data_IF_841005011431
#
_entry.id   IF_841005011431
#
_cell.length_a   1.000
_cell.length_b   1.000
_cell.length_c   1.000
_cell.angle_alpha   90.00
_cell.angle_beta   90.00
_cell.angle_gamma   90.00
#
_symmetry.space_group_name_H-M   'P 1'
#
loop_
_entity.id
_entity.type
_entity.pdbx_description
1 polymer ?
#
# COMPACT_ATOMS: atom_id res chain seq x y z
N UNK A 1 10.61 -9.51 4.23
CA UNK A 1 11.76 -8.23 3.95
C UNK A 1 12.65 -8.30 4.84
N UNK A 2 13.47 -8.34 4.97
CA UNK A 2 14.24 -8.61 5.81
C UNK A 2 14.86 -6.93 6.27
N UNK A 3 14.55 -6.89 7.12
CA UNK A 3 14.68 -5.61 8.00
C UNK A 3 16.36 -5.97 8.39
N UNK A 4 17.17 -5.23 7.24
CA UNK A 4 18.31 -5.13 8.29
C UNK A 4 18.59 -4.68 9.39
N UNK A 5 19.28 -5.36 10.25
CA UNK A 5 19.60 -4.36 11.59
C UNK A 5 19.57 -3.34 12.06
N UNK A 6 18.86 -2.45 12.36
CA UNK A 6 18.82 -0.75 12.27
C UNK A 6 20.03 -0.29 12.86
N UNK A 7 20.55 -1.45 13.79
CA UNK A 7 21.83 -0.30 14.96
C UNK A 7 23.18 -0.92 13.24
N UNK A 8 23.91 0.15 13.29
CA UNK A 8 24.74 0.23 12.54
C UNK A 8 26.40 -0.85 12.91
N UNK A 9 26.56 -1.13 12.26
CA UNK A 9 27.76 -2.26 12.96
C UNK A 9 28.89 -1.64 13.71
N UNK A 10 28.99 0.04 13.91
CA UNK A 10 30.02 0.47 14.89
C UNK A 10 29.89 0.42 15.87
N UNK A 11 28.09 1.24 15.73
CA UNK A 11 27.45 0.66 17.18
C UNK A 11 27.60 -0.59 18.05
N UNK A 12 27.53 -1.72 17.39
CA UNK A 12 28.03 -3.03 17.83
C UNK A 12 29.03 -2.90 18.46
N UNK A 13 30.12 -2.74 17.65
CA UNK A 13 31.83 -2.83 17.80
C UNK A 13 32.00 -2.29 19.03
N UNK A 14 31.27 -1.12 19.10
CA UNK A 14 31.21 -0.25 20.41
C UNK A 14 30.66 -0.83 21.76
N UNK A 15 29.54 -1.52 21.86
CA UNK A 15 28.98 -2.28 22.81
C UNK A 15 29.55 -3.75 23.04
N UNK A 16 30.72 -4.26 22.11
CA UNK A 16 31.09 -4.86 22.46
C UNK A 16 32.61 -4.52 23.59
N UNK A 17 33.31 -4.01 22.75
CA UNK A 17 34.09 -3.09 23.80
C UNK A 17 33.42 -2.59 24.94
N UNK A 18 32.15 -1.87 25.18
CA UNK A 18 31.71 -1.89 26.69
C UNK A 18 31.57 -3.19 27.18
N UNK A 19 31.19 -4.22 26.51
CA UNK A 19 30.94 -5.35 27.36
C UNK A 19 32.11 -6.24 27.86
N UNK A 20 33.56 -6.00 26.60
CA UNK A 20 34.59 -6.88 27.25
C UNK A 20 35.75 -5.88 27.82
N UNK A 21 36.61 -4.85 27.37
CA UNK A 21 37.78 -4.33 27.72
C UNK A 21 36.98 -3.11 28.66
N UNK A 22 35.72 -2.24 28.51
CA UNK A 22 36.01 -1.60 29.30
C UNK A 22 34.69 -1.87 30.48
N UNK A 23 34.54 -3.25 30.80
CA UNK A 23 33.51 -3.63 31.27
C UNK A 23 34.02 -3.10 32.94
N UNK A 24 34.94 -2.96 33.84
CA UNK A 24 35.38 -2.42 34.34
C UNK A 24 34.98 -0.81 34.81
N UNK A 25 34.90 0.35 33.83
CA UNK A 25 34.54 1.26 33.54
C UNK A 25 33.28 2.13 33.71
N UNK A 26 32.87 3.11 34.67
CA UNK A 26 31.62 3.29 34.26
C UNK A 26 31.66 4.55 34.04
N UNK A 27 31.04 4.89 32.81
CA UNK A 27 31.16 6.76 32.18
C UNK A 27 29.69 7.21 32.86
N UNK A 28 29.54 8.49 33.32
CA UNK A 28 28.37 8.71 34.05
C UNK A 28 27.63 9.20 32.55
N UNK A 29 26.77 8.52 32.70
CA UNK A 29 25.57 8.91 31.62
C UNK A 29 25.77 7.62 30.07
N UNK A 30 26.33 7.31 29.86
CA UNK A 30 26.96 6.43 28.60
C UNK A 30 27.92 5.11 29.69
N UNK A 31 26.85 4.37 29.79
CA UNK A 31 27.67 2.65 30.30
C UNK A 31 26.58 2.11 29.66
N UNK A 32 27.11 0.63 29.33
CA UNK A 32 26.56 -0.40 28.66
C UNK A 32 25.00 -0.71 28.57
N UNK A 33 24.24 -0.28 30.28
CA UNK A 33 23.00 -0.63 30.39
C UNK A 33 22.23 0.64 29.72
N UNK A 34 22.48 1.94 29.65
CA UNK A 34 22.12 3.15 29.01
C UNK A 34 22.20 2.82 27.23
N UNK A 35 23.53 2.35 26.95
CA UNK A 35 23.69 1.90 25.12
C UNK A 35 22.46 0.66 25.20
N UNK A 36 22.52 -0.58 25.45
CA UNK A 36 21.35 -1.50 25.05
C UNK A 36 20.40 -1.09 25.53
N UNK A 37 19.73 0.01 26.20
CA UNK A 37 18.53 0.51 26.81
C UNK A 37 18.11 1.24 25.33
N UNK A 38 18.88 2.24 25.04
CA UNK A 38 18.67 3.21 23.86
C UNK A 38 18.65 2.30 22.28
N UNK A 39 19.52 1.43 22.54
CA UNK A 39 19.50 -0.16 21.43
C UNK A 39 18.14 -0.59 21.18
N UNK A 40 17.64 -0.75 22.50
CA UNK A 40 16.19 -1.26 22.30
C UNK A 40 15.46 -0.70 21.85
N UNK A 41 15.03 0.90 22.46
CA UNK A 41 14.20 1.58 22.15
C UNK A 41 14.31 1.72 20.75
N UNK A 42 15.33 1.94 19.55
CA UNK A 42 15.75 2.51 18.65
C UNK A 42 15.09 0.77 17.47
N UNK A 43 15.26 -0.20 18.28
CA UNK A 43 15.17 -1.61 17.69
C UNK A 43 13.08 -1.34 17.23
N UNK A 44 12.51 -1.15 18.74
CA UNK A 44 11.07 -0.87 18.89
C UNK A 44 10.61 -0.04 18.17
N UNK A 45 11.58 1.38 17.92
CA UNK A 45 11.06 2.79 17.22
C UNK A 45 10.91 2.45 15.66
N UNK A 46 11.78 1.37 15.38
CA UNK A 46 11.71 0.85 13.59
C UNK A 46 11.22 0.12 12.99
N UNK A 47 10.42 -0.78 14.56
CA UNK A 47 9.61 -2.34 14.36
C UNK A 47 7.89 -1.48 14.03
N UNK A 48 7.63 -0.33 15.14
CA UNK A 48 6.81 0.54 15.18
C UNK A 48 6.67 1.56 13.67
N UNK A 49 7.70 1.91 12.88
CA UNK A 49 7.69 2.19 11.42
C UNK A 49 7.08 1.61 10.63
N UNK A 50 8.15 0.36 10.40
CA UNK A 50 7.75 -0.36 9.86
C UNK A 50 6.15 -1.41 9.36
N UNK A 51 5.42 -1.44 10.71
CA UNK A 51 3.96 -1.46 10.82
C UNK A 51 3.41 -0.40 10.47
N UNK A 52 3.55 0.64 10.99
CA UNK A 52 2.58 2.10 10.26
C UNK A 52 3.31 2.13 8.70
N UNK A 53 4.56 2.17 7.76
CA UNK A 53 4.74 2.12 6.27
C UNK A 53 3.43 0.71 5.88
N UNK A 54 3.74 -0.46 6.55
CA UNK A 54 2.95 -1.44 6.29
C UNK A 54 1.04 -1.24 6.12
N UNK A 55 0.90 -0.42 6.89
CA UNK A 55 -0.74 0.13 7.30
C UNK A 55 -0.74 1.29 6.45
N UNK A 56 -0.22 1.99 5.80
CA UNK A 56 -0.12 3.39 5.18
C UNK A 56 -0.35 2.81 3.51
N UNK A 57 0.65 1.57 3.37
CA UNK A 57 0.68 0.75 2.15
C UNK A 57 -0.99 0.28 2.08
N UNK A 58 -1.13 -0.16 2.83
CA UNK A 58 -2.74 -0.87 2.87
C UNK A 58 -4.18 0.25 2.75
N UNK A 59 -3.88 1.51 3.75
CA UNK A 59 -4.54 2.05 3.41
C UNK A 59 -4.67 3.02 1.68
N UNK A 60 -3.44 3.32 0.99
CA UNK A 60 -3.12 3.50 0.09
C UNK A 60 -4.06 2.81 -1.03
N UNK A 61 -3.75 1.52 -1.02
CA UNK A 61 -4.20 0.45 -1.87
C UNK A 61 -6.02 0.47 -1.98
N UNK A 62 -6.42 0.65 -0.30
CA UNK A 62 -7.79 0.69 -0.16
C UNK A 62 -8.36 1.78 -0.61
N UNK A 63 -8.03 3.05 -0.64
CA UNK A 63 -7.95 4.30 -1.51
C UNK A 63 -8.10 4.26 -2.66
N UNK A 64 -7.44 3.44 -3.90
CA UNK A 64 -7.60 3.40 -5.12
C UNK A 64 -8.53 2.97 -4.97
N UNK A 65 -8.73 1.43 -4.71
CA UNK A 65 -10.25 0.31 -4.99
C UNK A 65 -11.40 1.39 -4.96
N UNK A 66 -11.42 2.07 -3.86
CA UNK A 66 -12.16 3.02 -3.79
C UNK A 66 -12.83 3.80 -4.37
N UNK A 67 -11.64 4.27 -4.57
CA UNK A 67 -11.76 5.45 -6.01
C UNK A 67 -12.60 4.96 -7.77
N UNK A 68 -11.78 3.92 -7.67
CA UNK A 68 -12.29 2.84 -9.36
C UNK A 68 -13.74 2.73 -9.08
N UNK A 69 -14.04 2.25 -7.85
CA UNK A 69 -15.45 1.81 -7.25
C UNK A 69 -16.59 3.02 -7.52
N UNK A 70 -15.91 4.22 -7.26
CA UNK A 70 -17.08 5.39 -7.02
C UNK A 70 -16.81 5.59 -8.51
N UNK A 71 -16.03 5.80 -9.19
CA UNK A 71 -15.81 6.06 -10.84
C UNK A 71 -16.16 5.02 -11.47
N UNK A 72 -16.72 3.88 -11.58
CA UNK A 72 -16.96 3.12 -12.22
C UNK A 72 -18.64 2.98 -11.67
N UNK A 73 -19.21 3.47 -10.62
CA UNK A 73 -20.91 3.82 -10.04
C UNK A 73 -21.01 5.14 -10.92
N UNK A 74 -20.05 6.32 -10.77
CA UNK A 74 -20.32 7.17 -11.65
C UNK A 74 -20.71 7.30 -12.92
N UNK A 75 -19.80 6.59 -13.40
CA UNK A 75 -20.06 6.36 -15.17
C UNK A 75 -21.31 5.59 -14.97
N UNK A 76 -21.74 4.31 -14.79
CA UNK A 76 -23.18 3.93 -14.63
C UNK A 76 -24.02 4.67 -14.67
N UNK A 77 -23.99 5.29 -13.45
CA UNK A 77 -25.27 6.18 -13.18
C UNK A 77 -25.60 7.26 -14.03
N UNK A 78 -24.42 8.00 -14.55
CA UNK A 78 -24.84 8.77 -15.66
C UNK A 78 -25.15 8.18 -17.11
N UNK A 79 -24.85 7.03 -17.36
CA UNK A 79 -25.37 6.05 -18.60
C UNK A 79 -26.91 6.27 -18.53
N UNK A 80 -27.24 5.71 -16.81
CA UNK A 80 -28.63 5.60 -16.66
C UNK A 80 -29.78 6.79 -16.91
N UNK A 81 -28.75 7.90 -16.51
CA UNK A 81 -29.50 9.28 -16.18
C UNK A 81 -29.55 9.82 -17.30
N UNK A 82 -28.50 9.82 -18.53
CA UNK A 82 -29.00 9.61 -19.88
C UNK A 82 -30.23 9.41 -20.58
N UNK A 83 -30.31 7.44 -20.31
CA UNK A 83 -31.66 7.13 -20.88
C UNK A 83 -32.59 7.75 -20.23
N UNK A 84 -33.07 8.02 -18.85
CA UNK A 84 -33.95 8.93 -18.31
C UNK A 84 -34.32 9.96 -18.91
N UNK A 85 -32.89 11.11 -19.49
CA UNK A 85 -33.11 11.56 -19.58
C UNK A 85 -33.40 12.26 -21.40
N UNK A 86 -34.04 10.66 -21.91
CA UNK A 86 -34.21 10.74 -23.27
C UNK A 86 -35.67 11.55 -23.59
N UNK A 87 -36.41 11.46 -22.63
CA UNK A 87 -38.14 12.44 -22.40
C UNK A 87 -38.02 13.56 -22.20
N UNK A 88 -36.81 14.06 -21.10
CA UNK A 88 -37.06 15.11 -20.36
C UNK A 88 -35.78 16.18 -21.05
N UNK A 89 -35.67 17.40 -22.30
CA UNK A 89 -35.05 18.11 -22.41
C UNK A 89 -33.87 18.79 -21.31
N UNK A 90 -34.77 19.48 -20.56
CA UNK A 90 -34.06 20.08 -19.41
C UNK A 90 -33.15 19.09 -18.54
N UNK A 91 -33.29 17.94 -18.20
CA UNK A 91 -32.72 17.15 -17.68
C UNK A 91 -31.28 17.04 -18.46
N UNK A 92 -31.27 16.87 -19.69
CA UNK A 92 -30.37 15.92 -20.59
C UNK A 92 -28.99 16.58 -20.57
N UNK A 93 -29.44 18.76 -20.83
CA UNK A 93 -28.63 19.24 -20.51
C UNK A 93 -27.71 19.67 -19.06
N UNK A 94 -28.44 19.01 -18.46
CA UNK A 94 -27.98 18.91 -16.83
C UNK A 94 -26.92 17.92 -16.68
N UNK A 95 -27.51 16.58 -17.17
CA UNK A 95 -26.57 15.58 -17.30
C UNK A 95 -25.53 15.54 -18.05
N UNK A 96 -25.40 16.35 -19.41
CA UNK A 96 -24.62 16.22 -20.38
C UNK A 96 -23.55 17.55 -19.57
N UNK A 97 -24.07 18.37 -18.66
CA UNK A 97 -22.67 19.56 -18.16
C UNK A 97 -22.54 18.99 -17.29
N UNK A 98 -22.73 17.61 -16.53
CA UNK A 98 -22.06 17.27 -14.93
C UNK A 98 -20.87 15.86 -15.93
N UNK A 99 -21.59 15.26 -17.28
CA UNK A 99 -20.26 14.52 -17.98
C UNK A 99 -19.12 15.25 -18.27
N UNK A 100 -18.98 16.80 -18.46
CA UNK A 100 -18.04 17.33 -19.34
C UNK A 100 -17.04 17.23 -17.80
N UNK A 101 -17.87 18.24 -16.52
CA UNK A 101 -16.53 18.23 -15.81
C UNK A 101 -16.24 17.06 -15.38
N UNK A 102 -16.67 15.78 -15.59
CA UNK A 102 -16.52 14.34 -14.72
C UNK A 102 -15.40 14.05 -15.95
N UNK A 103 -14.71 14.74 -16.96
CA UNK A 103 -14.67 14.42 -18.17
C UNK A 103 -14.11 12.74 -18.55
N UNK A 104 -15.89 12.87 -18.37
CA UNK A 104 -16.80 11.47 -18.93
C UNK A 104 -16.79 11.95 -20.72
N UNK A 105 -16.03 12.54 -21.52
CA UNK A 105 -16.61 13.09 -22.93
C UNK A 105 -16.10 11.56 -23.58
N UNK A 106 -17.31 10.88 -23.66
CA UNK A 106 -16.88 9.69 -24.79
C UNK A 106 -16.90 10.35 -26.48
N UNK A 107 -15.01 10.54 -26.34
CA UNK A 107 -15.27 10.68 -28.18
C UNK A 107 -16.12 9.66 -28.71
N UNK A 108 -16.86 9.72 -29.77
CA UNK A 108 -17.13 8.72 -30.19
C UNK A 108 -16.03 7.72 -31.04
N UNK A 109 -16.12 6.84 -31.28
CA UNK A 109 -14.63 5.99 -32.16
C UNK A 109 -15.26 6.11 -33.06
N UNK A 110 -14.26 7.18 -33.66
CA UNK A 110 -14.07 7.94 -35.20
C UNK A 110 -13.35 6.67 -35.70
N UNK A 111 -13.30 6.00 -36.85
CA UNK A 111 -12.71 5.38 -37.70
C UNK A 111 -11.03 5.20 -37.19
N UNK A 112 -10.10 5.30 -36.46
CA UNK A 112 -9.05 5.30 -36.93
C UNK A 112 -8.48 4.44 -38.02
N UNK A 113 -8.42 5.69 -38.91
CA UNK A 113 -7.82 5.07 -40.71
C UNK A 113 -6.69 4.57 -39.95
N UNK A 114 -6.52 3.12 -40.62
CA UNK A 114 -5.79 2.29 -41.33
C UNK A 114 -4.37 3.36 -41.96
N UNK A 115 -3.39 3.39 -42.01
CA UNK A 115 -2.66 4.46 -42.64
C UNK A 115 -0.88 3.98 -42.16
N UNK A 116 -1.11 2.92 -42.99
CA UNK A 116 0.34 1.79 -43.36
C UNK A 116 1.70 2.72 -43.46
N UNK A 117 2.49 2.26 -42.40
CA UNK A 117 4.07 1.71 -42.95
C UNK A 117 4.82 3.16 -42.90
N UNK A 118 6.00 3.03 -42.29
CA UNK A 118 7.41 3.40 -42.65
C UNK A 118 8.30 3.19 -41.54
N UNK A 119 9.01 2.42 -41.39
CA UNK A 119 10.24 2.20 -40.97
C UNK A 119 11.09 1.61 -42.04
N UNK A 120 12.57 1.77 -42.08
CA UNK A 120 13.31 2.56 -40.88
C UNK A 120 14.50 3.48 -41.69
N UNK A 121 15.16 4.67 -41.05
CA UNK A 121 16.33 5.36 -41.57
C UNK A 121 17.46 5.67 -41.08
N UNK A 122 17.92 4.79 -40.81
CA UNK A 122 19.80 4.34 -40.67
C UNK A 122 20.23 5.35 -41.87
N UNK A 123 21.10 6.05 -41.27
CA UNK A 123 22.13 6.65 -41.70
C UNK A 123 23.32 7.56 -40.46
N UNK A 124 24.46 7.37 -40.08
CA UNK A 124 25.66 6.70 -40.49
C UNK A 124 26.88 6.74 -39.94
N UNK A 125 27.40 6.08 -39.29
CA UNK A 125 29.14 6.13 -39.52
C UNK A 125 29.41 4.85 -39.17
N UNK A 126 30.39 4.30 -39.21
CA UNK A 126 31.40 3.14 -38.85
C UNK A 126 33.03 3.48 -38.47
N UNK A 127 34.04 3.21 -37.67
CA UNK A 127 34.27 1.55 -38.01
C UNK A 127 34.39 0.63 -36.80
N UNK A 128 34.52 -0.98 -36.94
CA UNK A 128 35.09 -1.90 -37.08
C UNK A 128 36.18 -2.14 -36.02
N UNK A 129 36.09 -3.13 -35.30
CA UNK A 129 37.01 -4.48 -35.15
C UNK A 129 36.62 -6.03 -35.12
N UNK A 130 37.16 -6.84 -35.97
CA UNK A 130 36.47 -7.65 -35.98
C UNK A 130 37.35 -8.58 -35.25
N UNK A 131 37.44 -9.93 -34.59
CA UNK A 131 37.44 -11.16 -34.94
C UNK A 131 37.31 -11.84 -33.90
N UNK A 132 36.55 -12.68 -33.36
CA UNK A 132 36.76 -14.06 -33.71
C UNK A 132 37.48 -14.85 -32.12
N UNK A 133 36.82 -16.31 -32.04
CA UNK A 133 36.03 -17.12 -31.60
C UNK A 133 35.52 -17.85 -30.49
N UNK A 134 35.18 -18.72 -30.01
CA UNK A 134 34.75 -19.52 -31.12
C UNK A 134 33.60 -20.48 -29.89
N UNK A 135 32.12 -20.96 -30.83
CA UNK A 135 31.04 -22.08 -30.44
C UNK A 135 32.27 -23.33 -30.05
N UNK A 136 31.65 -24.09 -29.22
CA UNK A 136 30.76 -24.98 -29.63
C UNK A 136 29.82 -26.04 -28.85
N UNK A 137 28.40 -25.62 -29.42
CA UNK A 137 27.55 -27.00 -29.50
C UNK A 137 27.61 -27.93 -27.99
N UNK A 138 25.70 -27.94 -27.74
CA UNK A 138 25.22 -29.20 -27.28
C UNK A 138 23.85 -28.91 -27.16
N UNK A 139 22.92 -29.35 -28.27
CA UNK A 139 21.43 -29.97 -27.97
C UNK A 139 21.70 -31.32 -27.83
N UNK A 140 20.57 -31.48 -27.45
CA UNK A 140 19.24 -31.41 -26.90
C UNK A 140 19.03 -32.70 -25.51
N UNK A 141 17.82 -32.47 -25.09
CA UNK A 141 17.07 -33.34 -24.17
C UNK A 141 15.86 -32.70 -23.44
N UNK A 142 14.56 -33.20 -24.22
CA UNK A 142 13.55 -33.58 -23.88
C UNK A 142 13.59 -33.94 -22.21
N UNK A 143 12.32 -33.12 -21.69
CA UNK A 143 11.28 -33.80 -20.78
C UNK A 143 10.09 -33.32 -19.92
N UNK A 144 9.37 -33.37 -20.79
CA UNK A 144 8.14 -32.53 -19.82
C UNK A 144 7.51 -33.54 -19.02
N UNK A 145 7.72 -34.02 -17.89
CA UNK A 145 6.49 -33.76 -17.10
C UNK A 145 5.09 -33.14 -17.21
N UNK A 146 4.06 -34.11 -17.42
CA UNK A 146 2.50 -34.20 -16.56
C UNK A 146 2.45 -34.03 -15.21
N UNK A 147 1.50 -33.38 -15.40
CA UNK A 147 0.40 -33.48 -14.02
C UNK A 147 0.47 -33.61 -12.61
N UNK A 148 -0.09 -32.56 -11.92
CA UNK A 148 -0.60 -32.55 -10.42
C UNK A 148 -1.20 -31.77 -9.91
N UNK A 149 -2.33 -31.17 -10.52
CA UNK A 149 -3.39 -30.35 -9.68
C UNK A 149 -3.47 -30.96 -8.92
N UNK A 150 -3.74 -30.46 -7.59
CA UNK A 150 -4.53 -30.70 -6.40
C UNK A 150 -5.39 -30.03 -6.23
N UNK A 151 -6.91 -29.72 -6.78
CA UNK A 151 -8.41 -29.33 -6.41
C UNK A 151 -8.02 -29.33 -4.75
N UNK A 152 -8.27 -28.99 -3.57
CA UNK A 152 -8.32 -28.48 -2.36
C UNK A 152 -9.12 -27.71 -2.36
N UNK A 153 -10.88 -28.60 -2.03
CA UNK A 153 -11.65 -28.00 -1.64
C UNK A 153 -11.64 -26.98 -0.44
N UNK A 154 -12.17 -25.32 -0.43
CA UNK A 154 -12.08 -24.59 0.48
C UNK A 154 -13.92 -25.05 1.25
N UNK A 155 -14.32 -25.59 2.05
CA UNK A 155 -14.79 -25.68 3.21
C UNK A 155 -15.59 -25.01 3.42
N UNK A 156 -16.60 -24.77 4.09
CA UNK A 156 -17.91 -24.08 3.99
C UNK A 156 -17.29 -22.63 5.65
N UNK A 157 -17.40 -21.79 5.15
CA UNK A 157 -17.71 -21.10 6.69
C UNK A 157 -18.33 -21.52 7.67
N UNK A 158 -17.62 -21.87 9.09
CA UNK A 158 -18.76 -22.07 10.01
C UNK A 158 -19.76 -20.75 10.80
N UNK A 159 -20.62 -20.70 10.49
CA UNK A 159 -21.66 -19.66 11.08
C UNK A 159 -21.50 -19.93 12.42
N UNK A 160 -20.84 -19.15 12.68
CA UNK A 160 -20.76 -18.61 14.71
C UNK A 160 -21.98 -17.31 14.52
N UNK A 161 -22.87 -17.75 14.95
CA UNK A 161 -23.22 -17.53 16.59
C UNK A 161 -23.82 -16.27 16.73
N UNK A 162 -24.97 -15.72 17.00
CA UNK A 162 -25.68 -14.90 17.23
C UNK A 162 -25.81 -15.14 18.72
N UNK A 163 -25.00 -14.37 19.70
CA UNK A 163 -25.45 -13.63 20.31
C UNK A 163 -25.02 -12.19 21.24
N UNK A 164 -26.76 -11.44 21.35
CA UNK A 164 -26.27 -10.85 21.57
C UNK A 164 -26.23 -10.56 23.36
N UNK A 165 -25.51 -10.67 23.80
CA UNK A 165 -25.55 -11.09 25.46
C UNK A 165 -24.99 -9.25 26.05
N UNK A 166 -25.58 -9.06 27.17
CA UNK A 166 -25.05 -7.69 27.94
C UNK A 166 -25.07 -6.28 26.97
N UNK A 167 -26.46 -5.49 27.05
CA UNK A 167 -26.69 -4.49 27.44
C UNK A 167 -26.59 -3.80 29.19
N UNK A 168 -25.40 -3.90 30.14
CA UNK A 168 -24.87 -3.50 31.15
C UNK A 168 -24.94 -1.85 30.70
N UNK A 169 -26.07 -1.06 30.57
CA UNK A 169 -25.40 0.51 31.32
C UNK A 169 -26.29 0.72 32.24
N UNK A 170 -25.60 0.47 33.24
CA UNK A 170 -24.94 1.48 33.88
C UNK A 170 -25.62 2.77 34.14
N UNK A 171 -25.63 3.02 36.03
CA UNK A 171 -26.63 4.35 36.21
C UNK A 171 -25.20 5.42 35.93
N UNK A 172 -25.64 6.57 35.73
CA UNK A 172 -24.84 8.05 35.62
C UNK A 172 -25.14 8.50 36.94
N UNK A 173 -23.88 8.58 37.64
CA UNK A 173 -23.94 9.46 39.02
C UNK A 173 -24.22 11.08 38.87
N UNK A 174 -24.53 11.45 39.66
CA UNK A 174 -25.38 12.85 39.94
C UNK A 174 -24.08 13.78 40.06
N UNK A 175 -24.08 14.84 38.91
CA UNK A 175 -23.50 16.10 39.36
C UNK A 175 -23.71 17.01 40.95
N UNK A 176 -22.91 16.54 41.79
CA UNK A 176 -22.92 17.28 43.02
C UNK A 176 -21.66 18.26 43.11
N UNK A 177 -22.14 19.33 42.17
CA UNK A 177 -20.91 20.57 42.88
C UNK A 177 -21.84 21.58 43.26
N UNK A 178 -21.49 21.95 44.77
CA UNK A 178 -21.32 22.88 45.39
C UNK A 178 -20.37 23.79 44.51
N UNK A 179 -21.16 25.37 44.34
CA UNK A 179 -20.16 26.00 44.31
C UNK A 179 -20.70 27.32 44.78
N UNK A 180 -20.68 27.42 46.50
CA UNK A 180 -20.95 28.37 47.48
C UNK A 180 -19.82 29.57 46.99
N UNK A 181 -20.23 30.34 46.51
CA UNK A 181 -19.18 31.91 46.26
C UNK A 181 -19.88 32.56 48.18
N UNK A 182 -18.57 32.44 48.38
CA UNK A 182 -18.39 32.91 49.87
C UNK A 182 -17.95 34.31 49.47
N UNK A 183 -18.35 35.82 49.46
CA UNK A 183 -18.11 36.79 49.20
C UNK A 183 -17.83 37.91 50.89
N UNK A 184 -16.45 37.79 50.87
CA UNK A 184 -16.69 38.45 52.16
C UNK A 184 -16.64 39.99 51.77
N UNK A 185 -16.96 41.09 52.69
CA UNK A 185 -17.05 42.73 52.75
C UNK A 185 -16.26 42.78 53.76
#
# INVERSE_FOLDING_TARGET
MDVADPIPPSVQALMDLFANELSHVSFPGVDRAILEQVVTEVRTHTEAVVKAEAALEAARTALRDSEETLSSKTQKALAYARVYADDHPDIRSKVDSVARIAGATSSPPGPSREANGDTPKRRGRPPKAKAASAEPAAEPTDATPADASPDATPAAPPVMELGPSTMSSEDPPEPSELNGTAHPA
#
